data_IF_668778276672
#
_entry.id   IF_668778276672
#
_cell.length_a   1.000
_cell.length_b   1.000
_cell.length_c   1.000
_cell.angle_alpha   90.00
_cell.angle_beta   90.00
_cell.angle_gamma   90.00
#
_symmetry.space_group_name_H-M   'P 1'
#
loop_
_entity.id
_entity.type
_entity.pdbx_description
1 polymer ?
#
# COMPACT_ATOMS: atom_id res chain seq x y z
N UNK A 1 -56.24 -7.89 29.50
CA UNK A 1 -54.72 -7.01 29.89
C UNK A 1 -53.95 -7.56 28.22
N UNK A 2 -53.59 -6.33 27.90
CA UNK A 2 -53.25 -6.23 26.15
C UNK A 2 -51.88 -6.12 26.65
N UNK A 3 -51.43 -7.40 25.51
CA UNK A 3 -49.73 -7.42 25.13
C UNK A 3 -49.29 -6.09 24.29
N UNK A 4 -48.39 -5.48 25.12
CA UNK A 4 -47.80 -4.15 24.38
C UNK A 4 -46.30 -5.09 22.91
N UNK A 5 -47.01 -4.89 21.81
CA UNK A 5 -46.05 -4.98 20.69
C UNK A 5 -45.44 -3.80 20.52
N UNK A 6 -43.92 -3.56 20.69
CA UNK A 6 -43.14 -3.01 20.35
C UNK A 6 -42.88 -2.76 19.24
N UNK A 7 -43.27 -1.52 18.57
CA UNK A 7 -43.02 -0.58 17.09
C UNK A 7 -41.12 -0.94 16.91
N UNK A 8 -40.70 -1.00 17.29
CA UNK A 8 -39.49 -0.24 17.42
C UNK A 8 -38.07 -1.55 16.56
N UNK A 9 -38.45 -3.04 16.33
CA UNK A 9 -37.45 -3.60 15.88
C UNK A 9 -37.34 -3.09 14.24
N UNK A 10 -36.86 -2.28 13.45
CA UNK A 10 -36.47 -2.22 12.11
C UNK A 10 -35.73 -1.08 12.17
N UNK A 11 -34.59 -0.90 12.28
CA UNK A 11 -32.94 -0.51 11.65
C UNK A 11 -31.77 -0.87 11.99
N UNK A 12 -31.90 -2.05 11.71
CA UNK A 12 -30.58 -3.12 11.16
C UNK A 12 -29.54 -2.53 9.93
N UNK A 13 -28.79 -0.84 9.89
CA UNK A 13 -28.40 -0.40 9.41
C UNK A 13 -26.70 -1.52 8.97
N UNK A 14 -27.00 -2.89 9.19
CA UNK A 14 -26.09 -3.82 8.60
C UNK A 14 -26.23 -4.81 7.39
N UNK A 15 -25.59 -4.36 6.28
CA UNK A 15 -25.87 -5.24 4.83
C UNK A 15 -25.43 -7.08 5.48
N UNK A 16 -26.66 -7.33 5.63
CA UNK A 16 -26.06 -9.00 5.61
C UNK A 16 -25.31 -8.96 4.26
N UNK A 17 -23.88 -9.15 4.66
CA UNK A 17 -23.17 -10.30 3.28
C UNK A 17 -23.66 -11.72 3.38
N UNK A 18 -24.00 -11.76 1.98
CA UNK A 18 -24.56 -13.16 1.99
C UNK A 18 -23.23 -13.88 2.10
N UNK A 19 -23.19 -15.10 3.14
CA UNK A 19 -22.58 -15.87 3.84
C UNK A 19 -22.96 -16.73 2.41
N UNK A 20 -21.32 -16.96 1.43
CA UNK A 20 -21.12 -17.75 1.14
C UNK A 20 -20.70 -18.87 2.11
N UNK A 21 -21.47 -20.14 2.38
CA UNK A 21 -20.93 -21.03 3.03
C UNK A 21 -19.51 -21.48 2.96
N UNK A 22 -19.33 -21.82 4.16
CA UNK A 22 -17.75 -21.75 4.84
C UNK A 22 -16.52 -22.62 4.54
N UNK A 23 -16.74 -22.61 3.06
CA UNK A 23 -15.43 -23.11 2.38
C UNK A 23 -14.04 -22.41 2.67
N UNK A 24 -13.98 -21.14 3.11
CA UNK A 24 -12.91 -20.25 3.34
C UNK A 24 -11.78 -20.86 3.99
N UNK A 25 -11.75 -22.47 4.37
CA UNK A 25 -10.80 -23.28 5.41
C UNK A 25 -10.33 -23.74 4.17
N UNK A 26 -10.60 -23.84 3.28
CA UNK A 26 -9.66 -24.70 1.96
C UNK A 26 -9.54 -23.62 0.89
N UNK A 27 -7.88 -24.02 0.72
CA UNK A 27 -6.94 -23.41 -0.93
C UNK A 27 -7.93 -23.92 -2.04
N UNK A 28 -8.21 -22.31 -2.64
CA UNK A 28 -9.19 -23.01 -4.11
C UNK A 28 -8.05 -22.11 -4.82
N UNK A 29 -7.83 -22.73 -6.13
CA UNK A 29 -6.54 -22.81 -7.23
C UNK A 29 -7.16 -21.84 -8.40
N UNK A 30 -8.37 -22.80 -8.43
CA UNK A 30 -9.63 -23.08 -9.99
C UNK A 30 -9.77 -21.29 -10.32
N UNK A 31 -9.74 -20.53 -9.28
CA UNK A 31 -10.67 -18.95 -9.57
C UNK A 31 -9.68 -18.01 -9.77
N UNK A 32 -8.19 -18.10 -9.28
CA UNK A 32 -7.24 -17.14 -9.08
C UNK A 32 -5.97 -16.73 -10.33
N UNK A 33 -5.98 -15.96 -10.72
CA UNK A 33 -5.40 -15.24 -11.77
C UNK A 33 -3.68 -15.48 -11.78
N UNK A 34 -3.61 -16.39 -13.09
CA UNK A 34 -2.84 -17.30 -12.80
C UNK A 34 -1.07 -16.03 -12.78
N UNK A 35 -0.95 -14.89 -13.00
CA UNK A 35 -0.13 -13.92 -13.10
C UNK A 35 0.28 -13.93 -11.67
N UNK A 36 -0.79 -13.89 -10.84
CA UNK A 36 -0.15 -13.83 -9.37
C UNK A 36 -0.15 -15.31 -8.64
N UNK A 37 -0.29 -16.27 -8.84
CA UNK A 37 0.34 -17.92 -8.58
C UNK A 37 1.31 -18.14 -9.04
N UNK A 38 1.52 -18.07 -10.52
CA UNK A 38 2.60 -18.65 -10.91
C UNK A 38 3.55 -17.60 -11.26
N UNK A 39 3.99 -16.45 -10.98
CA UNK A 39 4.66 -15.14 -11.06
C UNK A 39 4.97 -15.30 -12.14
N UNK A 40 4.00 -15.25 -13.37
CA UNK A 40 4.14 -14.77 -14.55
C UNK A 40 4.93 -13.34 -14.80
N UNK A 41 6.21 -13.47 -15.90
CA UNK A 41 6.73 -12.33 -15.89
C UNK A 41 5.60 -11.24 -16.48
N UNK A 42 5.35 -10.25 -16.24
CA UNK A 42 4.46 -8.80 -16.70
C UNK A 42 5.23 -8.31 -18.05
N UNK A 43 4.85 -8.75 -19.07
CA UNK A 43 5.72 -8.02 -20.50
C UNK A 43 5.08 -6.51 -20.57
N UNK A 44 6.02 -5.77 -20.29
CA UNK A 44 5.13 -4.60 -20.61
C UNK A 44 5.85 -3.87 -22.02
N UNK A 45 5.05 -4.18 -22.62
CA UNK A 45 5.52 -3.56 -24.23
C UNK A 45 5.86 -2.38 -24.17
N UNK A 46 6.59 -1.71 -24.69
CA UNK A 46 7.06 -0.25 -24.77
C UNK A 46 6.50 0.31 -26.62
N UNK A 47 5.66 -0.89 -27.19
CA UNK A 47 5.12 -0.49 -28.39
C UNK A 47 3.57 -0.56 -28.21
N UNK A 48 3.05 1.06 -28.50
CA UNK A 48 1.55 1.27 -28.51
C UNK A 48 0.76 0.19 -29.38
N UNK A 49 1.85 -0.86 -30.12
CA UNK A 49 0.71 -1.03 -31.21
C UNK A 49 -0.59 -2.12 -30.78
N UNK A 50 -1.91 -1.61 -30.85
CA UNK A 50 -3.04 -2.51 -30.62
C UNK A 50 -3.00 -3.89 -29.76
N UNK A 51 -2.94 -3.83 -28.72
CA UNK A 51 -3.49 -4.88 -27.71
C UNK A 51 -4.63 -4.73 -27.39
N UNK A 52 -5.72 -5.73 -28.59
CA UNK A 52 -6.97 -5.51 -28.20
C UNK A 52 -7.71 -5.71 -26.54
N UNK A 53 -8.32 -4.52 -26.40
CA UNK A 53 -8.99 -4.28 -25.25
C UNK A 53 -9.85 -5.67 -24.84
N UNK A 54 -9.43 -6.24 -24.15
CA UNK A 54 -10.61 -7.25 -23.47
C UNK A 54 -11.67 -6.13 -23.58
N UNK A 55 -12.89 -6.44 -24.17
CA UNK A 55 -14.04 -5.97 -23.64
C UNK A 55 -14.78 -6.12 -22.62
N UNK A 56 -15.21 -5.48 -21.59
CA UNK A 56 -15.66 -5.36 -20.28
C UNK A 56 -15.17 -5.40 -19.08
N UNK A 57 -14.39 -4.21 -18.80
CA UNK A 57 -14.46 -3.50 -17.42
C UNK A 57 -15.24 -2.56 -17.40
N UNK A 58 -16.46 -2.72 -17.00
CA UNK A 58 -17.50 -1.10 -16.82
C UNK A 58 -16.72 -1.27 -15.56
N UNK A 59 -16.37 0.21 -15.36
CA UNK A 59 -15.31 1.14 -14.48
C UNK A 59 -16.59 1.43 -13.59
N UNK A 60 -16.87 1.63 -12.31
CA UNK A 60 -17.72 2.12 -11.87
C UNK A 60 -17.85 3.00 -12.29
N UNK A 61 -18.78 4.30 -12.64
CA UNK A 61 -19.19 5.29 -13.01
C UNK A 61 -19.46 6.49 -11.93
N UNK A 62 -18.49 7.37 -11.64
CA UNK A 62 -18.17 8.13 -10.31
C UNK A 62 -19.55 8.49 -10.36
N UNK A 63 -20.33 8.28 -8.59
CA UNK A 63 -21.37 9.33 -8.72
C UNK A 63 -21.26 10.30 -7.97
N UNK A 64 -21.33 11.58 -8.73
CA UNK A 64 -20.53 12.41 -8.73
C UNK A 64 -21.41 13.67 -7.35
N UNK A 65 -21.57 12.78 -6.20
CA UNK A 65 -22.36 13.39 -5.16
C UNK A 65 -21.91 13.46 -3.89
N UNK A 66 -20.13 13.72 -3.47
CA UNK A 66 -19.90 14.30 -2.59
C UNK A 66 -19.85 15.59 -2.61
N UNK A 67 -20.48 16.54 -1.71
CA UNK A 67 -20.36 17.76 -1.22
C UNK A 67 -18.80 18.28 -0.96
N UNK A 68 -18.18 18.87 -1.85
CA UNK A 68 -17.20 19.19 -1.87
C UNK A 68 -17.70 20.43 -0.99
N UNK A 69 -17.30 20.16 0.54
CA UNK A 69 -17.14 21.19 1.67
C UNK A 69 -15.75 22.18 1.79
N UNK A 70 -15.82 23.48 0.62
CA UNK A 70 -14.65 24.08 0.37
C UNK A 70 -14.66 25.22 1.72
N UNK A 71 -13.51 24.25 2.70
CA UNK A 71 -12.99 24.84 3.78
C UNK A 71 -12.38 25.97 3.59
N UNK A 72 -13.13 27.24 3.19
CA UNK A 72 -11.92 28.36 3.33
C UNK A 72 -11.25 28.81 4.27
N UNK A 73 -9.89 29.04 4.51
CA UNK A 73 -9.00 28.83 5.72
C UNK A 73 -9.29 30.42 5.91
N UNK A 74 -9.92 30.52 7.07
CA UNK A 74 -10.16 31.72 7.66
C UNK A 74 -8.64 32.14 8.33
N UNK A 75 -8.22 33.37 7.41
CA UNK A 75 -6.73 33.88 8.21
C UNK A 75 -7.03 34.30 9.12
N UNK A 76 -5.99 34.23 9.90
CA UNK A 76 -5.72 34.75 11.23
C UNK A 76 -6.54 35.33 11.95
N UNK A 77 -7.42 34.95 12.42
CA UNK A 77 -8.29 35.40 14.10
C UNK A 77 -7.00 34.15 14.92
N UNK A 78 -5.69 34.61 15.39
CA UNK A 78 -4.91 34.35 16.06
C UNK A 78 -5.45 34.33 17.54
N UNK A 79 -6.95 33.42 18.02
CA UNK A 79 -7.73 34.13 19.76
C UNK A 79 -6.55 34.37 20.52
N UNK A 80 -7.02 35.74 20.82
CA UNK A 80 -5.94 35.80 22.10
C UNK A 80 -5.75 34.58 23.02
N UNK A 81 -4.47 33.89 23.17
CA UNK A 81 -4.39 32.90 24.20
C UNK A 81 -4.68 33.42 25.64
N UNK A 82 -6.06 33.27 25.97
CA UNK A 82 -6.54 33.70 27.26
C UNK A 82 -5.43 32.75 28.39
N UNK A 83 -4.38 33.42 28.60
CA UNK A 83 -3.58 32.96 30.15
C UNK A 83 -4.18 33.41 31.15
N UNK A 84 -5.69 33.04 31.41
CA UNK A 84 -5.95 33.02 32.79
C UNK A 84 -5.95 31.27 33.07
N UNK A 85 -5.58 31.19 34.24
CA UNK A 85 -4.63 30.26 34.88
C UNK A 85 -6.55 29.32 35.85
N UNK A 86 -7.12 29.14 34.97
CA UNK A 86 -8.47 28.90 35.44
C UNK A 86 -8.24 27.19 35.14
N UNK A 87 -7.97 26.63 36.68
CA UNK A 87 -7.84 25.27 36.75
C UNK A 87 -8.68 24.55 35.53
N UNK A 88 -8.22 23.48 34.95
CA UNK A 88 -8.84 22.60 33.93
C UNK A 88 -10.18 22.45 34.84
N UNK A 89 -11.72 22.68 34.60
CA UNK A 89 -12.72 22.12 35.19
C UNK A 89 -13.24 20.49 34.65
N UNK A 90 -11.68 19.79 34.16
CA UNK A 90 -11.95 18.50 34.16
C UNK A 90 -10.57 18.15 34.31
N UNK A 91 -10.11 17.83 35.23
CA UNK A 91 -8.91 17.09 35.68
C UNK A 91 -8.68 15.89 34.97
N UNK A 92 -7.87 15.17 34.67
CA UNK A 92 -7.44 14.16 33.85
C UNK A 92 -7.39 12.85 34.97
N UNK A 93 -7.44 13.45 36.34
CA UNK A 93 -7.31 12.48 37.24
C UNK A 93 -8.55 11.24 37.13
N UNK A 94 -9.88 11.69 36.72
CA UNK A 94 -10.70 11.24 36.79
C UNK A 94 -10.70 10.03 35.71
N UNK A 95 -10.34 10.62 34.54
CA UNK A 95 -9.82 9.35 33.18
C UNK A 95 -9.23 8.66 33.62
N UNK A 96 -8.03 8.68 34.14
CA UNK A 96 -7.00 7.54 34.58
C UNK A 96 -7.35 6.05 34.77
N UNK A 97 -8.21 6.16 35.70
CA UNK A 97 -9.05 4.27 35.88
C UNK A 97 -9.34 4.41 34.35
N UNK A 98 -10.26 4.85 33.48
CA UNK A 98 -10.79 4.39 32.68
C UNK A 98 -9.73 4.34 31.43
N UNK A 99 -8.68 4.90 31.29
CA UNK A 99 -7.23 4.40 30.49
C UNK A 99 -6.72 3.63 30.76
N UNK A 100 -6.09 3.19 32.29
CA UNK A 100 -6.25 1.79 32.71
C UNK A 100 -6.38 0.70 31.92
N UNK A 101 -7.77 0.57 32.50
CA UNK A 101 -8.69 -0.25 31.87
C UNK A 101 -8.68 -0.44 30.48
N UNK A 102 -8.50 0.27 29.77
CA UNK A 102 -8.75 0.52 28.36
C UNK A 102 -6.97 -0.18 27.77
N UNK A 103 -6.06 0.59 27.77
CA UNK A 103 -4.74 0.26 27.59
C UNK A 103 -4.71 -1.31 28.14
N UNK A 104 -5.09 -1.91 29.24
CA UNK A 104 -5.03 -3.07 30.19
C UNK A 104 -5.76 -4.31 28.52
N UNK A 105 -7.07 -3.38 28.40
CA UNK A 105 -7.94 -4.51 27.37
C UNK A 105 -7.34 -4.47 26.04
N UNK A 106 -6.97 -3.32 25.09
CA UNK A 106 -6.14 -3.17 24.05
C UNK A 106 -4.81 -4.06 24.15
N UNK A 107 -4.23 -4.42 25.44
CA UNK A 107 -2.92 -4.74 25.02
C UNK A 107 -3.38 -6.50 25.01
N UNK A 108 -5.02 -6.97 26.00
CA UNK A 108 -5.38 -8.17 25.82
C UNK A 108 -5.52 -8.88 24.73
N UNK A 109 -6.47 -7.75 23.77
CA UNK A 109 -6.70 -8.32 22.40
C UNK A 109 -5.68 -8.14 21.47
N UNK A 110 -4.53 -7.32 21.68
CA UNK A 110 -3.15 -7.08 20.74
C UNK A 110 -2.17 -8.59 21.01
N UNK A 111 -2.73 -8.93 22.68
CA UNK A 111 -1.80 -10.23 22.77
C UNK A 111 -2.77 -11.72 22.17
N UNK A 112 -3.92 -11.53 22.45
CA UNK A 112 -4.57 -12.91 21.89
C UNK A 112 -4.64 -12.70 20.31
N UNK A 113 -4.56 -11.47 19.41
CA UNK A 113 -4.04 -11.35 18.17
C UNK A 113 -2.85 -12.19 17.54
N UNK A 114 -1.90 -11.84 18.19
CA UNK A 114 -0.56 -12.36 18.15
C UNK A 114 -0.69 -13.93 18.48
N UNK A 115 -1.37 -14.36 19.44
CA UNK A 115 -1.37 -15.34 19.56
C UNK A 115 -1.92 -16.66 18.62
N UNK A 116 -3.09 -15.76 18.37
CA UNK A 116 -3.54 -16.77 17.25
C UNK A 116 -3.23 -16.49 16.17
N UNK A 117 -2.22 -15.64 15.29
CA UNK A 117 -1.56 -15.89 14.20
C UNK A 117 -0.14 -16.34 14.58
N UNK A 118 0.17 -17.12 15.46
CA UNK A 118 1.25 -17.40 15.92
C UNK A 118 1.09 -19.22 15.76
N UNK A 119 -0.31 -19.41 16.49
CA UNK A 119 -0.99 -20.97 16.28
C UNK A 119 -1.19 -21.10 14.57
N UNK A 120 -2.12 -20.02 14.14
CA UNK A 120 -1.92 -20.72 12.67
C UNK A 120 -0.57 -20.78 11.52
N UNK A 121 0.31 -19.70 12.07
CA UNK A 121 1.23 -20.41 11.51
C UNK A 121 2.40 -21.74 11.66
N UNK A 122 2.01 -21.73 12.67
CA UNK A 122 2.66 -23.39 13.28
C UNK A 122 1.39 -24.29 12.72
N UNK A 123 0.17 -24.07 12.61
CA UNK A 123 -0.93 -24.91 11.81
C UNK A 123 -0.67 -24.90 10.48
N UNK A 124 -0.20 -23.75 9.94
CA UNK A 124 0.72 -23.90 8.48
C UNK A 124 1.96 -24.58 8.32
N UNK A 125 2.43 -24.63 9.10
CA UNK A 125 4.11 -25.12 9.32
C UNK A 125 3.96 -26.98 9.22
N UNK A 126 2.89 -27.27 9.96
CA UNK A 126 2.37 -28.99 10.30
C UNK A 126 2.15 -29.29 8.93
N UNK A 127 0.96 -28.59 8.63
CA UNK A 127 0.19 -28.93 7.23
C UNK A 127 1.24 -28.54 6.06
N UNK A 128 2.33 -27.84 5.77
CA UNK A 128 3.45 -28.00 4.83
C UNK A 128 4.32 -29.37 5.22
N UNK A 129 4.46 -29.73 6.33
CA UNK A 129 5.65 -30.69 6.64
C UNK A 129 4.22 -32.01 6.66
N UNK A 130 3.41 -32.42 6.85
CA UNK A 130 2.19 -33.74 6.28
C UNK A 130 2.44 -33.41 4.75
N UNK A 131 2.48 -32.25 3.74
CA UNK A 131 2.17 -32.50 2.70
C UNK A 131 3.43 -32.93 1.86
N UNK A 132 4.48 -32.83 2.75
CA UNK A 132 6.02 -33.38 2.14
C UNK A 132 6.31 -34.56 2.37
N UNK A 133 5.55 -35.34 3.32
CA UNK A 133 5.76 -36.69 3.57
C UNK A 133 5.03 -37.78 2.76
N UNK A 134 5.26 -39.11 2.83
CA UNK A 134 5.13 -40.00 1.76
C UNK A 134 3.13 -39.99 1.90
N UNK A 135 3.16 -40.23 3.12
CA UNK A 135 1.00 -40.01 3.03
C UNK A 135 0.28 -38.64 2.33
N UNK A 136 0.83 -37.68 1.78
CA UNK A 136 0.41 -36.25 1.58
C UNK A 136 -0.57 -36.71 0.56
N UNK A 137 -1.13 -37.84 -0.08
CA UNK A 137 -2.38 -38.03 -1.01
C UNK A 137 -3.53 -38.16 -0.19
N UNK A 138 -3.92 -38.52 1.23
CA UNK A 138 -4.53 -38.37 2.06
C UNK A 138 -5.19 -37.16 2.60
N UNK A 139 -3.74 -36.44 2.76
CA UNK A 139 -4.25 -35.31 4.11
C UNK A 139 -4.52 -33.85 2.79
N UNK A 140 -3.96 -34.41 1.54
CA UNK A 140 -4.22 -32.73 0.54
C UNK A 140 -6.01 -32.29 0.44
N UNK A 141 -6.92 -33.74 0.47
CA UNK A 141 -8.08 -33.32 0.16
C UNK A 141 -8.83 -32.38 1.59
N UNK A 142 -7.82 -32.57 2.40
CA UNK A 142 -8.42 -32.07 3.78
C UNK A 142 -7.88 -30.47 3.74
N UNK A 143 -7.38 -30.11 3.28
CA UNK A 143 -6.78 -28.67 2.86
C UNK A 143 -6.90 -28.01 2.05
N UNK A 144 -6.92 -28.82 0.68
CA UNK A 144 -7.34 -27.99 -1.04
C UNK A 144 -8.57 -28.31 -1.06
N UNK A 145 -8.99 -27.55 -1.90
CA UNK A 145 -10.13 -27.93 -2.90
C UNK A 145 -9.97 -28.90 -3.76
N UNK A 146 -10.01 -30.40 -4.39
CA UNK A 146 -9.66 -31.12 -5.04
C UNK A 146 -11.21 -31.43 -6.01
N UNK A 147 -10.73 -31.02 -7.12
CA UNK A 147 -12.63 -31.30 -7.95
C UNK A 147 -12.46 -33.17 -8.22
N UNK A 148 -11.40 -33.90 -8.82
CA UNK A 148 -11.07 -35.22 -9.18
C UNK A 148 -10.58 -35.89 -8.10
N UNK A 149 -10.44 -36.77 -7.07
CA UNK A 149 -9.67 -37.47 -6.01
C UNK A 149 -8.69 -38.45 -7.12
N UNK A 150 -9.58 -38.85 -8.03
CA UNK A 150 -9.04 -40.33 -8.72
C UNK A 150 -7.70 -39.67 -9.92
N UNK A 151 -7.66 -37.70 -9.69
CA UNK A 151 -6.52 -38.11 -10.97
C UNK A 151 -5.20 -37.55 -10.22
N UNK A 152 -4.22 -38.37 -10.52
CA UNK A 152 -2.75 -38.44 -9.51
C UNK A 152 -2.38 -36.99 -10.24
N UNK A 153 -2.23 -36.82 -11.21
CA UNK A 153 -2.04 -35.53 -12.25
C UNK A 153 -2.52 -33.98 -11.38
N UNK A 154 -3.87 -34.01 -11.24
CA UNK A 154 -4.26 -32.81 -10.35
C UNK A 154 -4.10 -32.51 -9.06
N UNK A 155 -3.88 -33.81 -8.31
CA UNK A 155 -3.44 -34.18 -6.79
C UNK A 155 -2.13 -33.84 -6.82
N UNK A 156 -1.36 -34.00 -7.79
CA UNK A 156 0.52 -33.54 -7.76
C UNK A 156 0.45 -32.39 -7.86
N UNK A 157 -0.44 -31.48 -8.79
CA UNK A 157 -0.17 -29.78 -9.25
C UNK A 157 -0.70 -29.44 -7.82
N UNK A 158 -1.79 -29.74 -7.40
CA UNK A 158 -2.57 -29.11 -6.61
C UNK A 158 -1.52 -28.91 -5.21
N UNK A 159 -0.66 -30.23 -5.04
CA UNK A 159 0.13 -30.25 -3.91
C UNK A 159 1.28 -29.79 -3.91
N UNK A 160 1.79 -29.23 -5.69
CA UNK A 160 2.74 -28.48 -5.40
C UNK A 160 2.46 -26.48 -5.21
N UNK A 161 1.10 -26.50 -5.86
CA UNK A 161 0.67 -25.42 -5.55
C UNK A 161 0.14 -24.95 -4.03
N UNK A 162 0.10 -26.09 -3.41
CA UNK A 162 -0.67 -25.58 -2.05
C UNK A 162 1.01 -25.57 -1.11
N UNK A 163 1.71 -26.46 -1.44
CA UNK A 163 2.80 -25.23 -0.75
C UNK A 163 3.75 -24.28 -0.74
N UNK A 164 3.64 -24.42 -2.18
CA UNK A 164 4.31 -22.68 -2.56
C UNK A 164 3.41 -22.04 -1.85
N UNK A 165 2.12 -21.85 -2.29
CA UNK A 165 0.92 -21.06 -1.27
C UNK A 165 1.24 -20.74 0.36
N UNK A 166 1.67 -22.00 1.39
CA UNK A 166 1.73 -21.79 2.11
C UNK A 166 3.36 -21.29 2.54
N UNK A 167 4.66 -21.60 1.62
CA UNK A 167 5.91 -20.98 1.71
C UNK A 167 5.69 -19.25 1.54
N UNK A 168 4.73 -18.84 0.89
CA UNK A 168 4.41 -17.34 0.82
C UNK A 168 4.18 -16.74 1.76
N UNK A 169 2.76 -17.53 2.31
CA UNK A 169 2.27 -17.16 3.82
C UNK A 169 3.65 -17.40 4.82
N UNK A 170 4.06 -18.08 4.90
CA UNK A 170 5.17 -17.90 5.90
C UNK A 170 6.38 -17.12 5.56
N UNK A 171 6.98 -16.63 4.67
CA UNK A 171 7.55 -16.00 4.25
C UNK A 171 6.88 -14.21 4.67
N UNK A 172 5.87 -13.93 4.27
CA UNK A 172 5.44 -12.91 4.51
C UNK A 172 5.53 -12.93 5.71
N UNK A 173 5.02 -13.99 7.05
CA UNK A 173 4.94 -14.00 8.04
C UNK A 173 5.82 -13.17 9.23
N UNK A 174 7.73 -14.05 8.55
CA UNK A 174 8.58 -13.81 8.73
C UNK A 174 9.13 -11.92 8.66
N UNK A 175 9.07 -12.14 7.08
CA UNK A 175 8.83 -10.34 6.65
C UNK A 175 8.02 -9.26 7.46
N UNK A 176 7.25 -9.85 8.19
CA UNK A 176 6.05 -9.14 9.46
C UNK A 176 6.95 -8.82 10.63
N UNK A 177 7.44 -10.17 10.73
CA UNK A 177 8.05 -10.70 12.09
C UNK A 177 9.62 -9.42 12.38
N UNK A 178 10.17 -9.40 11.11
CA UNK A 178 11.48 -8.45 10.96
C UNK A 178 10.91 -7.43 11.24
N UNK A 179 9.82 -6.90 10.57
CA UNK A 179 9.34 -5.43 10.85
C UNK A 179 9.22 -5.09 12.14
N UNK A 180 8.54 -5.62 13.15
CA UNK A 180 7.70 -5.56 14.48
C UNK A 180 9.22 -5.77 14.96
N UNK A 181 10.13 -6.38 14.73
CA UNK A 181 11.73 -6.31 15.78
C UNK A 181 12.42 -5.07 15.16
N UNK A 182 12.19 -4.90 14.40
CA UNK A 182 13.16 -3.40 14.12
C UNK A 182 12.23 -2.42 14.11
N UNK A 183 10.80 -2.15 14.42
CA UNK A 183 9.98 -0.86 14.95
C UNK A 183 10.10 -1.23 16.65
N UNK A 184 10.20 -2.40 17.21
CA UNK A 184 10.62 -2.47 18.76
C UNK A 184 12.18 -1.83 19.00
N UNK A 185 12.58 -2.25 18.27
CA UNK A 185 14.54 -1.85 18.78
C UNK A 185 14.40 0.17 18.20
N UNK A 186 13.71 0.20 17.48
CA UNK A 186 13.28 2.08 17.19
C UNK A 186 12.72 2.81 18.18
N UNK A 187 11.79 1.83 18.54
CA UNK A 187 11.16 2.53 19.86
C UNK A 187 12.04 2.59 21.18
N UNK A 188 13.10 1.54 21.44
CA UNK A 188 13.88 0.77 22.53
C UNK A 188 14.72 2.43 21.75
N UNK A 189 15.42 2.30 20.90
CA UNK A 189 16.59 3.68 20.66
C UNK A 189 16.32 4.72 21.00
N UNK A 190 14.96 4.87 20.69
CA UNK A 190 13.89 6.72 20.82
C UNK A 190 13.81 6.63 22.52
N UNK A 191 13.46 5.76 23.10
CA UNK A 191 12.84 5.87 24.71
C UNK A 191 14.76 5.66 25.47
N UNK A 192 15.60 5.44 24.65
CA UNK A 192 17.04 5.45 25.48
C UNK A 192 18.10 6.73 24.79
N UNK A 193 18.40 7.02 23.68
CA UNK A 193 19.25 8.25 23.77
C UNK A 193 19.19 9.28 22.32
N UNK A 194 17.98 9.46 22.43
CA UNK A 194 18.21 11.04 21.44
C UNK A 194 18.65 12.26 22.15
N UNK A 195 20.10 12.83 21.84
CA UNK A 195 20.27 13.89 22.49
C UNK A 195 19.40 14.78 22.29
N UNK A 196 18.59 15.95 22.88
CA UNK A 196 17.77 16.99 23.26
C UNK A 196 17.86 18.07 22.08
N UNK A 197 18.92 18.03 21.61
CA UNK A 197 19.86 19.35 21.43
C UNK A 197 19.64 19.38 19.76
N UNK A 198 19.36 18.05 18.55
CA UNK A 198 19.31 18.23 17.85
C UNK A 198 17.71 18.08 16.88
N UNK A 199 16.81 18.30 17.76
CA UNK A 199 15.54 18.37 17.32
C UNK A 199 15.10 19.72 17.25
N UNK A 200 15.55 20.49 17.93
CA UNK A 200 15.43 21.79 17.72
C UNK A 200 16.09 22.99 16.76
N UNK A 201 16.19 22.66 15.81
CA UNK A 201 16.92 22.83 14.53
C UNK A 201 15.58 22.41 13.12
N UNK A 202 15.02 21.48 13.25
CA UNK A 202 13.95 21.36 12.58
C UNK A 202 13.00 22.16 12.46
N UNK A 203 12.53 22.55 14.24
CA UNK A 203 11.48 23.27 13.98
C UNK A 203 11.48 24.82 14.06
N UNK A 204 12.63 25.11 13.58
CA UNK A 204 12.97 26.52 13.18
C UNK A 204 13.23 26.78 11.09
N UNK A 205 12.64 25.53 10.84
CA UNK A 205 13.04 26.00 9.29
C UNK A 205 11.62 26.35 8.58
N UNK A 206 11.41 27.26 7.95
CA UNK A 206 10.05 27.90 7.28
C UNK A 206 9.51 26.90 6.59
N UNK A 207 8.51 26.72 6.65
CA UNK A 207 7.43 25.77 6.26
C UNK A 207 7.84 25.14 4.33
N UNK A 208 7.51 26.43 3.75
CA UNK A 208 8.33 26.24 2.51
C UNK A 208 9.39 25.55 1.93
N UNK A 209 10.50 26.01 2.76
CA UNK A 209 11.76 25.23 2.87
C UNK A 209 11.49 24.03 3.26
N UNK A 210 11.00 23.10 4.04
CA UNK A 210 10.70 21.93 5.14
C UNK A 210 9.93 21.10 3.83
N UNK A 211 8.56 21.68 2.67
CA UNK A 211 8.16 21.73 1.78
C UNK A 211 8.84 21.27 0.82
N UNK A 212 10.08 21.96 0.39
CA UNK A 212 10.73 21.84 -0.61
C UNK A 212 11.90 20.53 -0.34
N UNK A 213 12.48 20.47 0.81
CA UNK A 213 13.36 19.36 1.27
C UNK A 213 12.80 17.92 1.31
N UNK A 214 11.65 17.53 1.65
CA UNK A 214 10.60 17.14 1.93
C UNK A 214 10.19 16.37 0.43
N UNK A 215 10.13 17.06 -0.57
CA UNK A 215 9.46 16.65 -2.00
C UNK A 215 11.53 16.20 -2.52
N UNK A 216 12.02 16.73 -2.10
CA UNK A 216 13.08 16.59 -2.60
C UNK A 216 14.10 14.90 -2.44
N UNK A 217 13.97 15.02 -0.64
CA UNK A 217 14.09 13.33 -0.19
C UNK A 217 13.10 12.76 -1.00
N UNK A 218 11.50 12.71 -0.46
CA UNK A 218 10.77 11.92 -1.60
C UNK A 218 11.53 11.09 -2.89
N UNK A 219 11.55 12.06 -3.78
CA UNK A 219 12.00 12.01 -5.19
C UNK A 219 13.26 11.35 -5.29
N UNK A 220 14.27 11.53 -4.72
CA UNK A 220 15.44 10.55 -3.96
C UNK A 220 15.08 8.76 -3.65
N UNK A 221 14.37 9.09 -3.02
CA UNK A 221 14.22 7.76 -2.30
C UNK A 221 13.05 6.78 -2.58
N UNK A 222 11.70 7.42 -3.83
CA UNK A 222 10.82 6.68 -4.29
C UNK A 222 10.84 7.27 -5.57
N UNK A 223 11.07 8.18 -6.16
CA UNK A 223 11.10 8.39 -7.65
C UNK A 223 9.97 9.36 -7.71
N UNK A 224 9.66 9.49 -9.04
CA UNK A 224 8.84 10.62 -9.05
C UNK A 224 7.24 9.79 -9.49
N UNK A 225 6.32 10.78 -9.59
CA UNK A 225 5.21 10.12 -10.46
C UNK A 225 5.09 9.36 -11.57
N UNK A 226 4.37 8.15 -11.90
CA UNK A 226 4.55 7.43 -12.75
C UNK A 226 3.07 7.56 -13.56
N UNK A 227 3.58 7.99 -14.45
CA UNK A 227 1.49 7.71 -15.76
C UNK A 227 1.69 6.70 -16.25
N UNK A 228 1.05 5.91 -16.30
CA UNK A 228 0.78 5.12 -17.16
C UNK A 228 -0.60 4.61 -18.04
N UNK A 229 -0.17 4.87 -19.66
CA UNK A 229 -1.82 4.75 -20.73
C UNK A 229 -1.71 3.51 -20.58
N UNK A 230 -2.93 3.54 -20.43
CA UNK A 230 -4.08 1.37 -20.98
C UNK A 230 -4.25 1.36 -21.53
N UNK A 231 -4.17 2.26 -22.99
CA UNK A 231 -4.37 2.32 -24.61
C UNK A 231 -6.21 2.30 -24.23
N UNK A 232 -7.24 2.73 -23.26
CA UNK A 232 -8.49 2.10 -23.01
C UNK A 232 -9.07 3.53 -22.88
N UNK A 233 -8.43 4.51 -23.34
CA UNK A 233 -9.07 6.06 -23.03
C UNK A 233 -8.27 6.34 -21.59
N UNK A 234 -7.95 5.37 -20.71
CA UNK A 234 -7.64 5.64 -19.33
C UNK A 234 -6.23 5.85 -18.65
N UNK A 235 -5.66 6.33 -18.26
CA UNK A 235 -4.57 6.35 -17.76
C UNK A 235 -4.57 6.31 -16.04
N UNK A 236 -3.51 5.00 -15.78
CA UNK A 236 -2.89 4.73 -14.66
C UNK A 236 -1.66 6.11 -13.35
N UNK A 237 -2.17 6.49 -12.78
CA UNK A 237 -1.17 7.52 -12.05
C UNK A 237 -1.16 6.93 -11.23
N UNK A 238 -0.11 6.48 -10.67
CA UNK A 238 1.47 6.06 -9.32
C UNK A 238 1.78 6.97 -9.13
N UNK A 239 1.69 7.54 -7.69
CA UNK A 239 2.20 8.31 -6.86
C UNK A 239 2.87 7.60 -5.89
N UNK A 240 4.09 7.50 -5.41
CA UNK A 240 4.43 6.84 -3.97
C UNK A 240 3.49 6.90 -3.04
N UNK A 241 2.81 7.73 -2.85
CA UNK A 241 2.20 8.48 -1.41
C UNK A 241 0.53 8.44 -0.98
N UNK A 242 0.13 8.56 -2.75
CA UNK A 242 -0.99 8.45 -2.79
C UNK A 242 -1.38 6.91 -3.05
N UNK A 243 -3.36 6.50 -3.11
CA UNK A 243 -3.51 5.70 -3.96
C UNK A 243 -3.59 5.86 -5.57
N UNK A 244 -3.17 4.50 -5.90
CA UNK A 244 -3.10 4.60 -7.50
C UNK A 244 -4.62 5.30 -8.23
N UNK A 245 -4.20 6.66 -8.83
CA UNK A 245 -5.88 6.28 -9.60
C UNK A 245 -5.94 6.32 -11.16
N UNK A 246 -6.92 6.10 -11.64
CA UNK A 246 -7.48 5.92 -12.69
C UNK A 246 -8.13 7.23 -13.50
N UNK A 247 -7.86 7.85 -14.32
CA UNK A 247 -7.79 9.16 -15.31
C UNK A 247 -8.07 8.72 -16.44
N UNK A 248 -9.28 9.01 -16.53
CA UNK A 248 -9.57 9.18 -18.16
C UNK A 248 -9.09 10.42 -18.95
N UNK A 249 -8.41 10.07 -19.76
CA UNK A 249 -7.42 11.11 -20.87
C UNK A 249 -8.64 11.49 -21.32
N UNK A 250 -8.54 12.68 -21.37
CA UNK A 250 -9.56 13.89 -21.84
C UNK A 250 -8.55 13.93 -23.23
N UNK A 251 -9.37 13.54 -24.33
CA UNK A 251 -8.75 13.64 -25.78
C UNK A 251 -8.19 15.35 -25.92
N UNK A 252 -6.89 15.46 -25.76
CA UNK A 252 -6.13 16.74 -26.30
C UNK A 252 -6.72 16.68 -27.62
N UNK A 253 -7.35 17.70 -27.51
CA UNK A 253 -8.13 18.52 -29.05
C UNK A 253 -6.90 19.50 -29.32
N UNK A 254 -6.18 19.40 -30.37
CA UNK A 254 -5.41 20.51 -30.27
C UNK A 254 -6.09 21.61 -30.76
N UNK A 255 -5.46 22.89 -30.21
CA UNK A 255 -6.73 24.02 -30.27
C UNK A 255 -6.32 24.32 -31.84
N UNK A 256 -7.70 24.75 -32.21
CA UNK A 256 -7.42 24.82 -33.99
C UNK A 256 -6.79 25.95 -33.92
N UNK A 257 -6.08 25.77 -35.29
CA UNK A 257 -4.88 26.42 -35.43
C UNK A 257 -5.40 28.38 -36.13
N UNK A 258 -6.87 28.52 -35.84
CA UNK A 258 -7.15 29.72 -36.13
C UNK A 258 -7.53 30.64 -34.61
N UNK A 259 -7.27 31.82 -35.09
CA UNK A 259 -7.33 32.90 -33.96
C UNK A 259 -6.07 32.87 -33.11
N UNK A 260 -4.60 32.88 -33.61
CA UNK A 260 -4.00 33.53 -33.14
C UNK A 260 -4.13 35.26 -33.26
N UNK A 261 -4.11 36.32 -32.87
CA UNK A 261 -4.31 37.44 -33.38
C UNK A 261 -2.31 37.34 -33.75
N UNK A 262 -2.49 38.16 -34.88
CA UNK A 262 -0.88 38.41 -35.57
C UNK A 262 -0.49 39.95 -34.39
N UNK A 263 -0.10 39.57 -33.33
CA UNK A 263 1.05 41.16 -32.59
C UNK A 263 1.94 39.83 -31.92
N UNK A 264 2.62 39.29 -32.86
CA UNK A 264 4.26 38.70 -32.21
C UNK A 264 5.09 40.67 -31.79
N UNK A 265 5.54 41.21 -30.99
CA UNK A 265 6.62 41.88 -30.74
C UNK A 265 7.72 41.81 -31.58
N UNK A 266 8.52 41.81 -31.95
CA UNK A 266 10.10 41.62 -32.83
C UNK A 266 10.78 41.66 -32.03
N UNK A 267 11.27 40.52 -31.60
CA UNK A 267 12.27 39.76 -30.41
C UNK A 267 13.55 39.80 -31.29
N UNK A 268 14.33 40.72 -31.17
CA UNK A 268 15.91 40.38 -31.45
C UNK A 268 16.43 39.25 -31.34
N UNK A 269 16.75 38.54 -32.32
CA UNK A 269 17.43 37.59 -32.01
C UNK A 269 18.65 37.90 -31.53
N UNK A 270 19.40 38.07 -30.30
CA UNK A 270 20.56 38.07 -29.63
C UNK A 270 21.19 36.97 -29.58
N UNK A 271 21.94 36.51 -30.45
CA UNK A 271 23.45 35.71 -29.64
C UNK A 271 23.49 34.50 -29.32
N UNK A 272 23.77 33.12 -30.22
CA UNK A 272 24.04 31.69 -29.65
C UNK A 272 25.66 32.18 -29.66
N UNK A 273 25.45 31.57 -27.96
CA UNK A 273 27.08 31.55 -27.73
C UNK A 273 26.76 29.99 -27.68
N UNK A 274 27.40 29.54 -28.05
CA UNK A 274 27.86 27.46 -28.14
C UNK A 274 28.98 27.71 -27.28
N UNK A 275 28.83 27.16 -25.98
CA UNK A 275 29.90 26.21 -25.20
C UNK A 275 30.21 24.78 -25.67
N UNK A 276 31.04 24.66 -26.31
CA UNK A 276 32.07 23.38 -26.52
C UNK A 276 31.94 22.78 -25.17
N UNK A 277 30.75 21.84 -24.67
CA UNK A 277 31.47 20.83 -23.58
C UNK A 277 32.48 19.66 -23.82
N UNK A 278 33.72 19.31 -23.79
CA UNK A 278 34.91 18.90 -24.16
C UNK A 278 34.25 17.40 -23.72
N UNK A 279 34.49 16.55 -24.50
CA UNK A 279 34.74 15.12 -24.32
C UNK A 279 35.90 14.53 -23.46
N UNK A 280 36.01 14.52 -22.31
CA UNK A 280 37.05 14.08 -21.27
C UNK A 280 37.08 12.23 -21.88
N UNK A 281 37.97 11.85 -22.31
CA UNK A 281 38.09 10.61 -22.48
C UNK A 281 39.71 9.98 -21.68
N UNK A 282 39.26 9.13 -20.50
CA UNK A 282 39.98 8.38 -19.73
C UNK A 282 39.75 6.77 -19.66
N UNK A 283 40.04 6.12 -20.47
CA UNK A 283 40.95 4.85 -20.43
C UNK A 283 41.58 4.95 -18.57
N UNK A 284 42.01 4.20 -18.28
CA UNK A 284 42.38 2.93 -18.54
C UNK A 284 42.33 2.29 -17.21
N UNK A 285 42.63 0.70 -17.14
CA UNK A 285 43.70 0.41 -15.94
C UNK A 285 42.83 -1.06 -15.64
N UNK A 286 42.25 -2.32 -14.93
CA UNK A 286 43.62 -3.10 -14.55
C UNK A 286 43.17 -3.74 -13.30
N UNK A 287 42.33 -5.32 -13.02
CA UNK A 287 42.74 -6.41 -13.37
C UNK A 287 43.56 -6.51 -11.87
N UNK A 288 43.28 -6.48 -11.20
CA UNK A 288 44.65 -7.50 -9.77
C UNK A 288 42.88 -8.32 -9.03
N UNK A 289 43.11 -10.14 -9.60
CA UNK A 289 42.93 -10.75 -9.22
C UNK A 289 44.18 -11.00 -7.99
N UNK A 290 43.23 -11.50 -6.45
CA UNK A 290 43.74 -11.74 -5.32
C UNK A 290 43.12 -12.50 -4.49
N UNK A 291 43.56 -14.05 -5.34
CA UNK A 291 43.67 -15.60 -5.04
C UNK A 291 44.65 -15.68 -3.52
N UNK A 292 43.95 -15.87 -2.55
CA UNK A 292 45.04 -16.26 -1.33
C UNK A 292 43.95 -17.18 0.08
N UNK A 293 44.11 -18.47 -0.07
CA UNK A 293 44.25 -19.14 1.11
C UNK A 293 43.95 -19.07 2.24
N UNK A 294 43.08 -19.72 3.21
CA UNK A 294 42.85 -20.28 4.06
C UNK A 294 41.37 -21.09 4.44
#
# INVERSE_FOLDING_TARGET
MAKGSDPNAKRQLRRRTVNYGDDDSYFRFDDINPYVLYNLPIKVSRSFKNIEASKEINAPQKSTHAPTVLFKPSTDSIMPRKTTMREDPLSDDKYLPFHRVMTKRETSMNNLDKSKILSEMDGLQTQKSQLLNNNWASVLPTITRINDPGDENELIEKRKLTVAEIDRRLQKFQTWKRRQEELKQEIKHYKHGLPRDSEDKEYNIPLSELKARRKKERLETYGGVIKLALNNGYSLIIDPFAPPKLIEEEEYVPPAKDDVPSSSPEYEEKGRSRRKVAKRSEKGGEETEIEEQR
#
